data_IF_925733489125
#
_entry.id   IF_925733489125
#
_cell.length_a   1.000
_cell.length_b   1.000
_cell.length_c   1.000
_cell.angle_alpha   90.00
_cell.angle_beta   90.00
_cell.angle_gamma   90.00
#
_symmetry.space_group_name_H-M   'P 1'
#
loop_
_entity.id
_entity.type
_entity.pdbx_description
1 polymer ?
#
# COMPACT_ATOMS: atom_id res chain seq x y z
N UNK A 1 -3.66 13.49 35.89
CA UNK A 1 -1.88 13.68 35.94
C UNK A 1 -1.80 12.48 34.71
N UNK A 2 -1.22 13.29 33.36
CA UNK A 2 -1.14 12.84 32.21
C UNK A 2 -0.35 11.36 32.45
N UNK A 3 -0.68 10.43 31.50
CA UNK A 3 -0.18 8.91 31.70
C UNK A 3 1.33 9.20 30.80
N UNK A 4 2.00 9.14 31.44
CA UNK A 4 3.17 9.32 30.43
C UNK A 4 3.84 7.90 30.55
N UNK A 5 5.22 7.51 29.17
CA UNK A 5 5.41 6.55 29.25
C UNK A 5 5.06 5.10 28.89
N UNK A 6 3.69 5.18 28.67
CA UNK A 6 2.83 4.17 28.45
C UNK A 6 2.53 3.91 27.22
N UNK A 7 2.71 1.91 26.87
CA UNK A 7 2.34 1.51 25.50
C UNK A 7 0.95 1.46 25.02
N UNK A 8 -0.22 1.88 24.51
CA UNK A 8 -1.08 2.05 23.98
C UNK A 8 -1.17 1.24 22.18
N UNK A 9 -2.26 -0.07 22.65
CA UNK A 9 -2.03 -0.82 21.52
C UNK A 9 -3.45 -0.22 20.92
N UNK A 10 -3.16 0.18 19.02
CA UNK A 10 -4.01 0.17 18.01
C UNK A 10 -4.41 -1.01 17.41
N UNK A 11 -6.02 -1.59 17.49
CA UNK A 11 -6.39 -2.90 16.43
C UNK A 11 -7.64 -1.91 15.79
N UNK A 12 -7.43 -3.07 14.29
CA UNK A 12 -8.60 -2.67 13.77
C UNK A 12 -9.52 -3.48 13.90
N UNK A 13 -11.06 -2.72 13.99
CA UNK A 13 -12.22 -4.16 14.05
C UNK A 13 -12.35 -5.10 13.16
N UNK A 14 -12.13 -4.12 11.61
CA UNK A 14 -12.16 -5.22 10.24
C UNK A 14 -10.71 -5.00 9.65
N UNK A 15 -10.38 -6.75 10.14
CA UNK A 15 -9.18 -6.82 9.27
C UNK A 15 -8.89 -6.64 7.53
N UNK A 16 -8.03 -6.40 7.10
CA UNK A 16 -7.43 -6.21 6.22
C UNK A 16 -8.07 -4.53 5.46
N UNK A 17 -9.17 -3.96 6.38
CA UNK A 17 -9.85 -2.43 5.99
C UNK A 17 -8.60 -1.29 6.16
N UNK A 18 -7.20 -1.08 6.56
CA UNK A 18 -6.29 -0.87 6.75
C UNK A 18 -5.21 -1.49 7.21
N UNK A 19 -3.69 -0.42 7.24
CA UNK A 19 -2.45 -0.95 8.14
C UNK A 19 -2.03 0.16 8.44
N UNK A 20 -1.45 -0.69 9.79
CA UNK A 20 -0.41 0.94 11.03
C UNK A 20 1.03 0.89 10.56
N UNK A 21 1.32 2.13 10.79
CA UNK A 21 2.87 2.49 10.93
C UNK A 21 2.97 3.06 12.06
N UNK A 22 3.90 2.43 13.11
CA UNK A 22 4.40 1.25 12.73
C UNK A 22 3.55 0.63 12.65
N UNK A 23 3.80 -0.78 12.01
CA UNK A 23 2.98 -1.99 11.84
C UNK A 23 2.60 -3.01 13.10
N UNK A 24 3.94 -2.95 14.16
CA UNK A 24 3.35 -3.49 15.58
C UNK A 24 1.90 -3.11 16.03
N UNK A 25 1.08 -1.70 15.24
CA UNK A 25 -0.13 -1.12 16.10
C UNK A 25 0.46 -0.89 17.35
N UNK A 26 1.67 -0.31 17.51
CA UNK A 26 2.04 0.20 19.25
C UNK A 26 2.38 1.57 19.04
N UNK A 27 2.23 2.66 19.99
CA UNK A 27 2.77 3.56 20.35
C UNK A 27 3.00 4.18 21.94
N UNK A 28 3.73 4.82 22.31
CA UNK A 28 4.02 5.02 23.70
C UNK A 28 3.55 6.45 23.62
N UNK A 29 2.93 6.81 25.05
CA UNK A 29 2.28 7.84 25.47
C UNK A 29 3.77 9.02 25.52
N UNK A 30 3.68 10.12 25.08
CA UNK A 30 4.45 11.11 25.10
C UNK A 30 4.39 11.85 26.86
N UNK A 31 5.53 12.97 26.86
CA UNK A 31 5.02 13.45 28.08
C UNK A 31 3.78 14.61 28.39
N UNK A 32 2.26 14.21 27.35
CA UNK A 32 1.56 14.91 27.48
C UNK A 32 0.19 13.71 27.56
N UNK A 33 0.95 12.10 27.42
CA UNK A 33 0.34 11.52 27.54
C UNK A 33 -0.32 10.76 26.54
N UNK A 34 -0.04 11.24 24.96
CA UNK A 34 -0.58 11.12 23.70
C UNK A 34 0.49 10.00 23.12
N UNK A 35 -0.49 9.17 22.49
CA UNK A 35 0.17 7.98 21.87
C UNK A 35 -0.68 8.19 20.37
N UNK A 36 0.18 8.31 19.55
CA UNK A 36 -0.35 8.28 18.26
C UNK A 36 0.58 7.32 16.79
N UNK A 37 -0.60 6.98 16.22
CA UNK A 37 -0.56 6.08 15.12
C UNK A 37 -1.45 6.32 13.85
N UNK A 38 -0.13 6.24 12.89
CA UNK A 38 -0.20 6.50 11.41
C UNK A 38 -1.67 4.83 10.82
N UNK A 39 -2.51 5.79 9.91
CA UNK A 39 -3.16 4.73 9.56
C UNK A 39 -3.37 4.84 8.09
N UNK A 40 -3.63 4.04 7.68
CA UNK A 40 -3.12 3.48 5.76
C UNK A 40 -4.09 3.17 5.73
N UNK A 41 -5.30 2.94 5.02
CA UNK A 41 -6.34 2.75 4.74
C UNK A 41 -6.18 1.73 2.98
N UNK A 42 -7.04 1.24 2.93
CA UNK A 42 -6.61 -0.28 1.74
C UNK A 42 -7.46 0.42 -0.14
N UNK A 43 -7.12 -0.63 -0.81
CA UNK A 43 -7.71 0.17 -1.83
C UNK A 43 -8.96 -0.45 -2.17
N UNK A 44 -9.81 -1.18 -0.45
CA UNK A 44 -11.07 -1.70 -0.96
C UNK A 44 -12.03 -0.27 -0.22
N UNK A 45 -13.25 0.10 -0.55
CA UNK A 45 -13.93 1.19 -0.23
C UNK A 45 -14.53 0.39 1.14
N UNK A 46 -15.06 1.01 2.33
CA UNK A 46 -15.50 0.66 3.34
C UNK A 46 -15.54 1.60 4.89
N UNK A 47 -15.88 1.27 5.94
CA UNK A 47 -15.96 1.41 7.19
C UNK A 47 -14.11 0.93 7.60
N UNK A 48 -13.70 1.63 8.25
CA UNK A 48 -12.27 1.54 8.71
C UNK A 48 -13.04 1.66 10.39
N UNK A 49 -12.62 1.02 11.14
CA UNK A 49 -12.82 1.40 12.75
C UNK A 49 -11.67 1.04 13.50
N UNK A 50 -10.54 2.29 14.31
CA UNK A 50 -9.93 2.10 14.70
C UNK A 50 -9.91 1.76 16.25
N UNK A 51 -9.44 0.86 17.31
CA UNK A 51 -9.64 0.53 18.30
C UNK A 51 -8.37 1.20 19.28
N UNK A 52 -8.06 2.30 19.90
CA UNK A 52 -7.11 2.33 21.11
C UNK A 52 -7.53 1.51 22.49
N UNK A 53 -5.86 1.00 22.94
CA UNK A 53 -6.39 0.15 24.11
C UNK A 53 -5.18 0.58 25.17
N UNK A 54 -5.63 0.58 26.67
CA UNK A 54 -4.34 0.84 27.59
C UNK A 54 -5.04 0.08 29.11
N UNK A 55 -4.71 -0.74 29.35
CA UNK A 55 -4.84 -1.61 30.38
C UNK A 55 -6.69 -2.17 30.47
N UNK A 56 -7.53 -1.59 31.07
CA UNK A 56 -8.36 -2.12 31.14
C UNK A 56 -9.67 -0.66 30.28
N UNK A 57 -9.20 0.39 29.66
CA UNK A 57 -9.46 1.07 28.98
C UNK A 57 -9.13 1.72 27.48
N UNK A 58 -10.34 1.59 26.99
CA UNK A 58 -10.58 1.05 25.14
C UNK A 58 -11.39 2.39 25.27
N UNK A 59 -10.89 2.94 23.67
CA UNK A 59 -11.63 4.12 22.88
C UNK A 59 -11.29 3.98 21.29
N UNK A 60 -12.41 4.42 21.06
CA UNK A 60 -12.28 4.04 19.28
C UNK A 60 -13.11 5.13 18.15
N UNK A 61 -12.76 4.94 17.41
CA UNK A 61 -13.68 5.88 16.35
C UNK A 61 -13.66 5.17 14.64
N UNK A 62 -14.37 5.73 13.94
CA UNK A 62 -14.81 4.93 12.67
C UNK A 62 -15.01 6.10 11.41
N UNK A 63 -14.14 6.17 10.70
CA UNK A 63 -14.55 6.71 9.32
C UNK A 63 -14.30 5.95 7.72
N UNK A 64 -14.79 6.80 6.85
CA UNK A 64 -14.82 5.70 5.77
C UNK A 64 -13.90 5.76 4.69
N UNK A 65 -13.33 4.95 4.38
CA UNK A 65 -11.95 4.67 3.48
C UNK A 65 -12.93 5.04 1.88
N UNK A 66 -12.22 5.60 0.97
CA UNK A 66 -12.79 5.64 -0.50
C UNK A 66 -12.18 4.87 -1.52
N UNK A 67 -11.21 3.91 -0.35
CA UNK A 67 -10.76 2.43 -1.54
C UNK A 67 -9.53 3.01 -2.62
N UNK A 68 -9.33 4.20 -2.98
CA UNK A 68 -8.57 4.43 -3.58
C UNK A 68 -6.98 4.64 -3.35
N UNK A 69 -6.60 4.11 -2.04
CA UNK A 69 -5.15 3.02 -1.61
C UNK A 69 -4.25 2.69 -2.78
N UNK A 70 -3.24 3.20 -3.13
CA UNK A 70 -2.48 2.44 -4.28
C UNK A 70 -1.98 1.68 -3.62
N UNK A 71 -2.82 0.02 -4.53
CA UNK A 71 -2.19 -1.20 -3.64
C UNK A 71 -1.04 -1.77 -4.32
N UNK A 72 0.10 -1.19 -3.21
CA UNK A 72 1.56 -1.85 -3.63
C UNK A 72 1.11 -3.16 -2.98
N UNK A 73 1.59 -3.80 -3.77
CA UNK A 73 1.27 -5.65 -3.55
C UNK A 73 2.69 -5.82 -3.55
N UNK A 74 3.34 -5.61 -2.41
CA UNK A 74 4.71 -6.37 -1.75
C UNK A 74 5.18 -7.47 -3.02
N UNK A 75 5.85 -7.15 -3.45
CA UNK A 75 6.98 -8.25 -4.22
C UNK A 75 6.19 -8.61 -5.88
N UNK A 76 5.38 -7.74 -6.25
CA UNK A 76 4.63 -7.60 -7.56
C UNK A 76 6.07 -6.50 -8.08
N UNK A 77 6.29 -7.17 -9.27
CA UNK A 77 7.52 -6.40 -9.95
C UNK A 77 7.07 -5.38 -10.52
N UNK A 78 7.39 -3.91 -10.20
CA UNK A 78 7.14 -2.72 -10.87
C UNK A 78 8.25 -2.62 -12.05
N UNK A 79 7.54 -2.36 -13.28
CA UNK A 79 8.23 -1.92 -14.22
C UNK A 79 8.59 0.00 -13.91
N UNK A 80 9.74 -0.09 -13.81
CA UNK A 80 10.42 1.23 -13.77
C UNK A 80 10.57 1.82 -15.38
N UNK A 81 10.97 0.58 -16.24
CA UNK A 81 10.63 1.80 -17.39
C UNK A 81 10.53 0.20 -18.50
N UNK A 82 9.64 0.71 -19.91
CA UNK A 82 9.32 -0.51 -20.80
C UNK A 82 9.58 -0.08 -22.27
N UNK A 83 11.07 -1.15 -22.66
CA UNK A 83 11.27 -0.55 -24.10
C UNK A 83 10.12 -0.94 -24.81
N UNK A 84 10.03 -1.02 -26.14
CA UNK A 84 9.52 -1.27 -27.46
C UNK A 84 9.91 -1.58 -28.64
N UNK A 85 10.06 -2.66 -29.00
CA UNK A 85 11.16 -2.92 -30.11
C UNK A 85 10.04 -3.50 -31.28
N UNK A 86 10.34 -3.14 -32.38
CA UNK A 86 9.70 -3.80 -33.52
C UNK A 86 10.11 -4.26 -34.33
N UNK A 87 9.84 -5.48 -35.11
CA UNK A 87 10.86 -5.91 -36.29
C UNK A 87 11.00 -5.09 -37.88
N UNK A 88 9.40 -4.50 -37.68
CA UNK A 88 9.71 -3.40 -39.10
C UNK A 88 9.09 -2.49 -38.28
N UNK A 89 9.41 -0.98 -39.07
CA UNK A 89 8.38 0.05 -38.65
C UNK A 89 7.49 0.24 -40.19
N UNK A 90 7.71 -0.27 -40.94
CA UNK A 90 7.02 -0.53 -42.21
C UNK A 90 6.40 -1.52 -43.02
N UNK A 91 5.02 -1.93 -43.22
CA UNK A 91 4.26 -3.35 -43.61
C UNK A 91 3.68 -2.92 -45.16
N UNK A 92 3.78 -3.57 -45.91
CA UNK A 92 3.14 -3.38 -47.18
C UNK A 92 1.59 -4.03 -46.92
N UNK A 93 0.75 -3.10 -47.19
CA UNK A 93 -0.49 -3.18 -47.14
C UNK A 93 -1.74 -3.81 -47.90
N UNK A 94 -0.91 -5.22 -48.53
CA UNK A 94 -1.14 -6.80 -49.00
C UNK A 94 -1.38 -7.06 -48.50
N UNK A 95 -1.38 -7.10 -46.83
CA UNK A 95 -2.04 -7.93 -45.97
C UNK A 95 -1.14 -9.27 -45.32
N UNK A 96 0.05 -9.48 -46.51
CA UNK A 96 0.83 -10.72 -46.60
C UNK A 96 1.65 -10.33 -45.39
N UNK A 97 2.47 -9.25 -44.91
CA UNK A 97 3.82 -9.12 -44.07
C UNK A 97 3.10 -9.21 -42.57
N UNK A 98 3.77 -9.72 -41.36
CA UNK A 98 3.73 -9.34 -40.11
C UNK A 98 4.50 -8.74 -39.52
N UNK A 99 4.15 -8.40 -38.45
CA UNK A 99 5.27 -7.27 -37.11
C UNK A 99 5.87 -8.40 -36.14
N UNK A 100 6.64 -8.42 -35.23
CA UNK A 100 6.86 -8.93 -34.60
C UNK A 100 6.94 -7.15 -33.37
N UNK A 101 6.58 -7.56 -32.13
CA UNK A 101 6.58 -6.29 -31.27
C UNK A 101 7.13 -6.95 -29.63
N UNK A 102 8.38 -6.64 -29.18
CA UNK A 102 9.21 -6.97 -28.29
C UNK A 102 9.29 -6.21 -27.12
N UNK A 103 8.60 -6.49 -26.12
CA UNK A 103 8.80 -5.42 -25.51
C UNK A 103 9.87 -5.84 -23.90
N UNK A 104 10.38 -5.03 -23.35
CA UNK A 104 11.32 -5.07 -22.10
C UNK A 104 11.13 -4.12 -21.04
N UNK A 105 10.57 -5.17 -19.79
CA UNK A 105 10.23 -4.20 -18.65
C UNK A 105 11.51 -4.84 -17.86
N UNK A 106 11.42 -3.11 -17.25
CA UNK A 106 12.91 -3.45 -15.97
C UNK A 106 12.60 -2.76 -15.04
N UNK A 107 13.15 -3.02 -13.89
CA UNK A 107 12.79 -2.26 -12.46
C UNK A 107 13.44 -0.77 -12.70
N UNK A 108 13.55 0.26 -11.35
CA UNK A 108 14.53 1.02 -11.06
C UNK A 108 15.91 0.44 -10.72
N UNK A 109 16.50 -0.54 -10.98
CA UNK A 109 17.80 -0.96 -10.28
C UNK A 109 18.03 -1.92 -11.92
N UNK A 110 17.43 -2.04 -13.13
CA UNK A 110 17.59 -2.29 -14.28
C UNK A 110 17.61 -3.76 -14.48
N UNK A 111 17.00 -4.07 -14.04
CA UNK A 111 16.96 -5.99 -13.47
C UNK A 111 15.39 -6.20 -14.41
N UNK A 112 15.47 -7.09 -14.97
CA UNK A 112 14.36 -7.51 -15.89
C UNK A 112 13.46 -7.85 -15.15
N UNK A 113 12.16 -7.81 -15.20
CA UNK A 113 10.62 -7.73 -14.36
C UNK A 113 9.81 -9.17 -15.66
N UNK A 114 10.29 -10.31 -13.95
CA UNK A 114 9.42 -11.44 -15.05
C UNK A 114 8.08 -11.31 -14.27
N UNK A 115 6.74 -11.54 -15.57
CA UNK A 115 5.61 -11.83 -15.43
C UNK A 115 5.10 -13.35 -14.94
#
# INVERSE_FOLDING_TARGET
SAVVNKTVTFTLAVEGSATFDPVAGTATTDANGVATIVVKVSDVPGSVNVIASYESATDNISFDSAGDGIKVVEGEPTAATITLFASTQQLASSGAETITLTAIAKDANNHLVAG
#
